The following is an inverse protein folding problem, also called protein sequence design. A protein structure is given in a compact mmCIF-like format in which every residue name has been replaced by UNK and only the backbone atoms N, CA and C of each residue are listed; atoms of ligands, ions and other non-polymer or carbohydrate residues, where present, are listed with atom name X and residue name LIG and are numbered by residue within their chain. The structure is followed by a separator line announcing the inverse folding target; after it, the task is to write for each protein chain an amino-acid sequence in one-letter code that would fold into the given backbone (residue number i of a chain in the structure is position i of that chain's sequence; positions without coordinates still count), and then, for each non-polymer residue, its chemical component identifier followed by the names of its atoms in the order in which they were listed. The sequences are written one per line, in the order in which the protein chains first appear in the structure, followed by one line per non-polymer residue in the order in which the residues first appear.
data_IF_211718219378
#
_entry.id   IF_211718219378
#
_cell.length_a   1.000
_cell.length_b   1.000
_cell.length_c   1.000
_cell.angle_alpha   90.00
_cell.angle_beta   90.00
_cell.angle_gamma   90.00
#
_symmetry.space_group_name_H-M   'P 1'
#
loop_
_entity.id
_entity.type
_entity.pdbx_description
1 polymer ?
#
# COMPACT_ATOMS: atom_id res chain seq x y z
N UNK A 1 -10.13 -11.65 15.12
CA UNK A 1 -9.95 -11.34 16.03
C UNK A 1 -9.15 -10.20 16.03
N UNK A 2 -9.38 -9.00 16.88
CA UNK A 2 -8.54 -7.56 17.16
C UNK A 2 -7.61 -8.23 18.62
N UNK A 3 -6.14 -8.27 18.57
CA UNK A 3 -5.23 -8.02 19.29
C UNK A 3 -5.59 -7.03 20.24
N UNK A 4 -5.94 -5.80 19.94
CA UNK A 4 -6.08 -4.83 20.79
C UNK A 4 -7.59 -5.05 22.13
N UNK A 5 -8.47 -6.29 21.64
CA UNK A 5 -9.51 -6.13 22.36
C UNK A 5 -8.96 -7.22 23.65
N UNK A 6 -8.35 -8.25 23.58
CA UNK A 6 -7.66 -9.16 23.94
C UNK A 6 -7.69 -8.59 25.76
N UNK A 7 -8.35 -9.34 26.33
CA UNK A 7 -7.53 -8.92 28.18
C UNK A 7 -6.54 -9.00 27.89
N UNK A 8 -5.68 -9.55 27.93
CA UNK A 8 -4.36 -9.86 28.47
C UNK A 8 -3.37 -8.67 27.85
N UNK A 9 -3.49 -8.66 26.35
CA UNK A 9 -3.27 -7.10 26.22
C UNK A 9 -3.85 -6.05 26.28
N UNK A 10 -4.39 -5.66 26.73
CA UNK A 10 -5.71 -4.25 27.44
C UNK A 10 -4.91 -4.78 29.55
N UNK A 11 -4.55 -5.82 29.88
CA UNK A 11 -3.74 -5.72 30.87
C UNK A 11 -2.26 -5.29 30.85
N UNK A 12 -1.51 -5.72 30.29
CA UNK A 12 -0.09 -5.35 29.85
C UNK A 12 -0.12 -4.02 29.53
N UNK A 13 -0.68 -2.94 28.74
CA UNK A 13 -0.77 -2.16 28.36
C UNK A 13 -1.32 -1.11 29.59
N UNK A 14 -2.06 -1.58 30.01
CA UNK A 14 -1.92 -1.06 31.83
C UNK A 14 -0.88 -0.84 32.49
N UNK A 15 -0.45 -2.08 32.76
CA UNK A 15 1.28 -2.21 33.42
C UNK A 15 1.97 -1.15 32.77
N UNK A 16 2.33 -1.36 32.04
CA UNK A 16 3.35 -0.40 31.07
C UNK A 16 3.53 1.02 30.60
N UNK A 17 2.33 1.26 30.80
CA UNK A 17 1.19 2.98 31.04
C UNK A 17 1.87 3.19 32.63
N UNK A 18 1.39 2.45 33.62
CA UNK A 18 1.89 2.99 34.92
C UNK A 18 3.25 2.81 35.09
N UNK A 19 3.89 2.23 34.73
CA UNK A 19 5.26 1.95 34.87
C UNK A 19 6.28 3.08 34.19
N UNK A 20 5.99 3.05 33.06
CA UNK A 20 6.65 4.24 31.96
C UNK A 20 5.94 5.43 31.48
N UNK A 21 5.08 5.47 31.92
CA UNK A 21 4.06 6.98 32.20
C UNK A 21 4.11 6.78 30.14
N UNK A 22 3.86 5.92 29.39
CA UNK A 22 4.19 5.40 27.71
C UNK A 22 2.70 4.34 27.77
N UNK A 23 1.69 5.58 26.68
CA UNK A 23 0.91 4.34 26.02
C UNK A 23 0.84 4.00 25.03
N UNK A 24 1.68 2.20 25.01
CA UNK A 24 2.36 1.56 24.11
C UNK A 24 1.35 1.91 22.71
N UNK A 25 -0.15 1.63 22.98
CA UNK A 25 -1.20 1.50 21.56
C UNK A 25 -1.03 2.75 20.64
N UNK A 26 -0.13 3.96 21.61
CA UNK A 26 -0.06 5.04 20.71
C UNK A 26 1.59 4.74 19.41
N UNK A 27 2.09 3.85 20.05
CA UNK A 27 2.93 3.66 19.13
C UNK A 27 2.67 2.07 17.85
N UNK A 28 1.69 1.71 18.47
CA UNK A 28 1.41 0.34 17.27
C UNK A 28 -0.19 0.95 16.68
N UNK A 29 -0.68 1.64 17.01
CA UNK A 29 -2.23 2.11 16.19
C UNK A 29 -1.47 2.73 14.89
N UNK A 30 -2.06 2.25 14.03
CA UNK A 30 -1.10 2.65 12.72
C UNK A 30 -1.48 4.06 12.35
N UNK A 31 -0.82 5.17 12.86
CA UNK A 31 -0.87 6.39 12.06
C UNK A 31 -1.56 6.61 10.63
N UNK A 32 -2.99 7.07 10.86
CA UNK A 32 -3.74 7.02 9.53
C UNK A 32 -2.50 7.66 8.44
N UNK A 33 -2.42 6.62 7.54
CA UNK A 33 -1.06 6.93 5.91
C UNK A 33 -2.19 8.18 5.35
N UNK A 34 -1.50 9.86 5.85
CA UNK A 34 -2.23 10.98 5.43
C UNK A 34 -0.98 11.07 3.91
N UNK A 35 -1.49 10.24 2.65
CA UNK A 35 -0.55 10.75 1.03
C UNK A 35 -0.86 11.87 0.64
N UNK A 36 -0.01 13.43 0.68
CA UNK A 36 -0.09 14.14 -0.40
C UNK A 36 -0.10 13.59 -1.51
N UNK A 37 -1.29 12.57 -2.24
CA UNK A 37 -0.85 12.50 -3.76
C UNK A 37 -0.45 13.91 -5.06
N UNK A 38 -1.28 15.12 -4.22
CA UNK A 38 -1.28 15.80 -5.74
C UNK A 38 0.46 16.66 -5.39
N UNK A 39 1.20 16.72 -4.29
CA UNK A 39 2.80 16.76 -3.93
C UNK A 39 3.34 16.27 -4.95
N UNK A 40 2.89 14.57 -4.40
CA UNK A 40 3.57 13.66 -5.09
C UNK A 40 3.51 13.44 -6.62
N UNK A 41 2.00 13.46 -7.26
CA UNK A 41 2.16 14.19 -8.47
C UNK A 41 3.25 14.69 -9.58
N UNK A 42 3.34 15.96 -8.60
CA UNK A 42 4.10 17.46 -9.23
C UNK A 42 5.24 16.81 -9.10
N UNK A 43 5.86 16.40 -8.06
CA UNK A 43 6.89 16.42 -8.25
C UNK A 43 7.57 15.13 -9.23
N UNK A 44 6.83 14.05 -8.75
CA UNK A 44 7.54 12.56 -9.33
C UNK A 44 7.16 12.45 -11.10
N UNK A 45 6.21 13.14 -10.77
CA UNK A 45 5.37 12.41 -12.54
C UNK A 45 6.05 13.27 -13.56
N UNK A 46 5.74 12.89 -14.62
CA UNK A 46 6.37 13.64 -15.89
C UNK A 46 5.00 14.01 -16.22
N UNK A 47 4.91 15.32 -17.06
CA UNK A 47 4.04 15.89 -18.32
C UNK A 47 3.02 14.78 -18.38
N UNK A 48 3.35 14.31 -19.34
CA UNK A 48 2.17 13.03 -20.01
C UNK A 48 1.56 12.44 -19.20
N UNK A 49 2.44 11.53 -18.20
CA UNK A 49 1.70 10.94 -16.94
C UNK A 49 0.48 12.01 -16.04
N UNK A 50 0.52 12.94 -16.22
CA UNK A 50 0.02 13.99 -15.02
C UNK A 50 -0.60 14.42 -16.31
N UNK A 51 -0.79 14.54 -17.82
CA UNK A 51 -2.28 14.91 -18.62
C UNK A 51 -3.33 13.45 -18.43
N UNK A 52 -2.68 12.36 -18.42
CA UNK A 52 -3.31 10.90 -18.51
C UNK A 52 -4.19 10.73 -17.18
N UNK A 53 -3.58 11.15 -16.17
CA UNK A 53 -4.38 11.61 -14.37
C UNK A 53 -5.56 11.93 -14.60
N UNK A 54 -5.12 13.63 -15.06
CA UNK A 54 -6.44 14.36 -15.11
C UNK A 54 -7.21 14.37 -16.06
N UNK A 55 -6.90 13.52 -17.38
CA UNK A 55 -7.72 12.63 -18.13
C UNK A 55 -9.11 11.85 -17.34
N UNK A 56 -7.92 10.80 -16.82
CA UNK A 56 -9.12 9.82 -15.82
C UNK A 56 -9.71 10.30 -15.05
N UNK A 57 -9.35 11.17 -14.16
CA UNK A 57 -10.32 12.42 -13.02
C UNK A 57 -10.87 13.28 -13.42
N UNK A 58 -11.26 14.19 -14.45
CA UNK A 58 -11.97 14.56 -15.38
C UNK A 58 -13.56 14.14 -16.26
N UNK A 59 -12.95 12.85 -16.27
CA UNK A 59 -14.00 11.92 -16.80
C UNK A 59 -14.22 10.52 -16.61
N UNK A 60 -14.29 10.95 -15.02
CA UNK A 60 -14.67 9.63 -14.16
C UNK A 60 -14.13 8.20 -14.97
N UNK A 61 -13.23 8.09 -15.29
CA UNK A 61 -12.71 6.80 -16.35
C UNK A 61 -12.84 5.29 -15.52
N UNK A 62 -13.69 4.73 -15.27
CA UNK A 62 -13.25 3.38 -14.75
C UNK A 62 -13.02 2.46 -15.39
N UNK A 63 -12.36 2.56 -16.33
CA UNK A 63 -11.42 1.50 -17.63
C UNK A 63 -10.45 2.17 -17.85
N UNK A 64 -9.01 2.03 -18.09
CA UNK A 64 -8.11 2.50 -18.71
C UNK A 64 -6.78 1.72 -19.44
N UNK A 65 -6.81 1.69 -20.38
CA UNK A 65 -5.72 1.11 -21.21
C UNK A 65 -4.58 1.86 -21.35
N UNK A 66 -3.60 1.31 -20.71
CA UNK A 66 -2.09 2.02 -20.94
C UNK A 66 -1.34 1.20 -21.89
N UNK A 67 -1.09 2.25 -23.43
CA UNK A 67 -0.62 1.72 -24.14
C UNK A 67 0.94 2.46 -24.82
N UNK A 68 1.89 1.64 -25.08
CA UNK A 68 3.18 2.89 -25.19
C UNK A 68 4.32 1.79 -25.32
N UNK A 69 5.08 2.52 -25.68
CA UNK A 69 6.54 2.21 -26.17
C UNK A 69 7.39 1.33 -24.59
N UNK A 70 7.80 0.40 -24.71
CA UNK A 70 8.79 -0.45 -23.68
C UNK A 70 9.63 0.96 -23.00
N UNK A 71 9.69 0.28 -21.79
CA UNK A 71 10.13 1.82 -20.33
C UNK A 71 9.39 3.21 -20.44
N UNK A 72 8.19 3.20 -21.34
CA UNK A 72 7.35 4.14 -20.83
C UNK A 72 7.21 4.91 -19.54
N UNK A 73 7.18 3.98 -18.44
CA UNK A 73 6.57 3.82 -17.84
C UNK A 73 5.43 3.71 -16.91
N UNK A 74 4.20 2.66 -18.09
CA UNK A 74 2.97 2.34 -17.89
C UNK A 74 2.79 1.35 -16.73
N UNK A 75 3.37 0.49 -16.32
CA UNK A 75 3.23 -0.13 -15.06
C UNK A 75 3.33 0.27 -14.12
N UNK A 76 4.28 1.45 -13.99
CA UNK A 76 4.77 2.47 -12.45
C UNK A 76 3.36 3.04 -12.47
N UNK A 77 2.82 3.80 -13.87
CA UNK A 77 1.51 4.66 -13.63
C UNK A 77 0.38 3.72 -12.91
N UNK A 78 0.27 2.14 -13.90
CA UNK A 78 -0.99 1.53 -13.12
C UNK A 78 -1.08 0.94 -11.94
N UNK A 79 0.26 0.73 -11.15
CA UNK A 79 0.36 0.54 -9.80
C UNK A 79 0.12 1.48 -9.33
N UNK A 80 0.86 3.33 -9.44
CA UNK A 80 0.03 3.89 -8.62
C UNK A 80 -1.29 3.96 -8.43
N UNK A 81 -1.66 4.39 -9.71
CA UNK A 81 -3.35 4.17 -9.54
C UNK A 81 -4.27 3.23 -9.22
N UNK A 82 -3.65 2.49 -8.87
CA UNK A 82 -3.87 0.81 -7.92
C UNK A 82 -3.96 1.11 -6.41
N UNK A 83 -2.86 1.53 -6.68
CA UNK A 83 -2.23 1.95 -4.83
C UNK A 83 -3.22 3.30 -4.40
N UNK A 84 -3.35 3.81 -5.00
CA UNK A 84 -4.08 5.57 -4.84
C UNK A 84 -5.63 4.93 -4.58
N UNK A 85 -6.45 4.02 -5.42
CA UNK A 85 -7.56 3.61 -5.41
C UNK A 85 -7.69 3.12 -4.19
N UNK A 86 -6.85 2.26 -3.46
CA UNK A 86 -6.67 1.45 -2.45
C UNK A 86 -6.86 2.50 -0.66
N UNK A 87 -6.26 3.21 -0.78
CA UNK A 87 -5.74 4.52 0.05
C UNK A 87 -7.05 5.04 -0.14
N UNK A 88 -7.54 5.72 -0.90
CA UNK A 88 -8.43 6.38 -1.05
C UNK A 88 -9.96 5.64 -0.39
N UNK A 89 -10.22 4.47 -0.90
CA UNK A 89 -11.07 3.54 -0.60
C UNK A 89 -10.62 2.78 0.36
N UNK A 90 -9.82 3.22 1.30
CA UNK A 90 -9.62 2.40 2.46
C UNK A 90 -10.51 1.49 3.70
N UNK A 91 -11.90 2.96 3.56
CA UNK A 91 -12.56 2.29 4.53
C UNK A 91 -13.54 1.38 3.92
N UNK A 92 -13.70 1.29 2.80
CA UNK A 92 -14.31 0.14 2.13
C UNK A 92 -13.97 -1.37 2.49
N UNK A 93 -12.67 -1.32 2.40
CA UNK A 93 -11.27 -2.50 2.67
C UNK A 93 -11.45 -3.30 4.02
N UNK A 94 -12.80 -2.50 4.62
CA UNK A 94 -13.01 -3.35 5.94
C UNK A 94 -13.74 -3.94 5.98
N UNK A 95 -14.47 -4.39 5.22
CA UNK A 95 -15.41 -5.77 4.41
C UNK A 95 -14.91 -6.59 3.30
N UNK A 96 -15.29 -7.61 2.79
CA UNK A 96 -14.75 -8.91 2.22
C UNK A 96 -14.91 -8.26 1.04
N UNK A 97 -13.83 -7.43 0.43
CA UNK A 97 -13.77 -6.60 -0.96
C UNK A 97 -12.50 -7.54 -0.94
N UNK A 98 -12.31 -8.27 -2.50
CA UNK A 98 -11.10 -8.54 -2.90
C UNK A 98 -10.73 -7.55 -4.42
N UNK A 99 -9.14 -7.69 -4.27
CA UNK A 99 -8.44 -6.81 -5.30
C UNK A 99 -7.66 -7.81 -5.91
N UNK A 100 -8.30 -8.05 -7.29
CA UNK A 100 -7.72 -8.88 -8.32
C UNK A 100 -6.15 -7.67 -9.07
N UNK A 101 -5.18 -8.93 -9.27
CA UNK A 101 -3.79 -8.51 -10.14
C UNK A 101 -3.82 -9.55 -11.06
N UNK A 102 -3.88 -9.41 -12.35
CA UNK A 102 -3.58 -10.62 -13.28
C UNK A 102 -2.38 -10.22 -14.02
N UNK A 103 -1.77 -11.07 -14.80
CA UNK A 103 -0.73 -11.17 -15.70
C UNK A 103 -0.09 -12.55 -16.00
N UNK A 104 0.46 -12.25 -17.50
CA UNK A 104 1.31 -13.61 -18.00
C UNK A 104 1.73 -14.47 -17.18
N UNK A 105 2.08 -14.40 -16.55
CA UNK A 105 2.55 -15.23 -15.08
C UNK A 105 2.75 -14.70 -13.67
N UNK A 106 2.83 -15.69 -12.93
CA UNK A 106 2.60 -15.41 -11.46
C UNK A 106 4.47 -14.33 -11.16
N UNK A 107 5.30 -15.03 -11.79
CA UNK A 107 6.82 -14.87 -11.92
C UNK A 107 7.04 -13.29 -12.33
N UNK A 108 6.28 -12.88 -13.23
CA UNK A 108 6.22 -11.70 -14.12
C UNK A 108 5.38 -10.45 -12.99
N UNK A 109 4.61 -11.52 -12.52
CA UNK A 109 3.72 -10.26 -11.62
C UNK A 109 4.64 -9.93 -10.25
N UNK A 110 5.46 -11.33 -9.68
CA UNK A 110 6.47 -10.97 -8.62
C UNK A 110 7.46 -9.91 -8.96
N UNK A 111 7.75 -10.10 -9.99
CA UNK A 111 9.14 -9.02 -10.55
C UNK A 111 9.10 -7.94 -10.71
N UNK A 112 7.70 -7.35 -10.97
CA UNK A 112 7.29 -5.78 -11.85
C UNK A 112 6.27 -5.74 -10.96
N UNK A 113 5.68 -6.14 -9.92
CA UNK A 113 4.47 -5.66 -9.09
C UNK A 113 4.58 -5.93 -8.27
N UNK A 114 4.47 -6.60 -7.29
CA UNK A 114 4.40 -7.73 -6.03
C UNK A 114 5.61 -7.95 -5.14
N UNK A 115 6.97 -8.36 -5.96
CA UNK A 115 7.86 -8.68 -5.27
C UNK A 115 8.92 -7.42 -4.63
N UNK A 116 9.79 -7.75 -3.87
CA UNK A 116 11.01 -6.64 -3.48
C UNK A 116 11.24 -5.91 -4.09
N UNK A 117 11.51 -6.17 -5.43
CA UNK A 117 11.69 -5.28 -6.44
C UNK A 117 10.55 -4.65 -7.48
N UNK A 118 9.70 -5.34 -6.80
CA UNK A 118 8.37 -4.47 -8.06
C UNK A 118 8.11 -3.21 -7.45
N UNK A 119 7.19 -2.80 -8.16
CA UNK A 119 6.54 -1.05 -8.47
C UNK A 119 6.00 -0.94 -7.11
N UNK A 120 5.36 -1.41 -6.35
CA UNK A 120 4.71 -1.57 -5.29
C UNK A 120 5.32 -1.30 -4.33
N UNK A 121 6.09 -1.86 -3.64
CA UNK A 121 7.37 -1.63 -2.87
C UNK A 121 8.06 -0.47 -2.86
N UNK A 122 8.15 0.02 -4.26
CA UNK A 122 9.08 1.22 -4.74
C UNK A 122 7.88 2.13 -4.63
N UNK A 123 6.67 2.34 -4.56
CA UNK A 123 5.51 3.25 -4.33
C UNK A 123 5.59 3.62 -3.13
N UNK A 124 5.30 2.26 -2.45
CA UNK A 124 4.40 2.34 -0.77
C UNK A 124 5.83 3.12 0.07
N UNK A 125 7.31 2.72 -0.83
CA UNK A 125 8.73 3.62 0.07
C UNK A 125 8.88 4.93 -0.02
N UNK A 126 8.20 5.20 -1.53
CA UNK A 126 7.91 6.72 -1.98
C UNK A 126 6.91 7.07 -1.03
N UNK A 127 5.98 6.80 -0.50
CA UNK A 127 5.05 6.83 0.15
C UNK A 127 5.52 7.10 1.55
N UNK A 128 6.32 6.57 2.13
CA UNK A 128 6.20 6.11 3.48
C UNK A 128 5.60 5.45 3.82
N UNK A 129 4.92 4.20 3.89
CA UNK A 129 4.10 3.22 3.76
C UNK A 129 5.16 1.76 4.16
N UNK A 130 4.67 1.53 5.40
CA UNK A 130 5.12 0.19 5.31
C UNK A 130 4.88 -0.99 4.51
N UNK A 131 5.82 -1.36 3.74
CA UNK A 131 5.41 -3.01 2.77
C UNK A 131 6.14 -3.65 3.13
N UNK A 132 5.11 -5.09 3.47
CA UNK A 132 5.36 -6.71 3.62
C UNK A 132 5.04 -7.30 2.64
N UNK A 133 6.64 -7.65 2.02
CA UNK A 133 5.90 -8.94 0.41
C UNK A 133 5.70 -9.90 1.38
N UNK A 134 4.71 -10.70 0.39
CA UNK A 134 4.08 -12.08 1.37
C UNK A 134 5.26 -13.00 1.62
N UNK A 135 6.58 -13.14 0.73
CA UNK A 135 7.46 -14.37 1.08
C UNK A 135 8.36 -14.07 2.30
N UNK A 136 8.15 -12.49 2.36
CA UNK A 136 8.81 -12.05 3.89
C UNK A 136 8.40 -12.72 5.37
N UNK A 137 6.86 -13.27 5.49
CA UNK A 137 6.11 -13.62 6.15
C UNK A 137 6.53 -15.47 6.61
N UNK A 138 6.48 -16.41 5.34
CA UNK A 138 7.11 -17.77 5.60
C UNK A 138 8.19 -17.57 6.59
N UNK A 139 9.16 -16.48 6.30
CA UNK A 139 10.35 -16.60 7.33
C UNK A 139 10.25 -16.45 8.73
N UNK A 140 9.55 -15.42 8.73
CA UNK A 140 9.41 -14.96 10.52
C UNK A 140 8.25 -15.54 10.84
N UNK A 141 7.80 -16.61 10.20
CA UNK A 141 6.79 -17.98 11.35
C UNK A 141 7.61 -19.10 11.19
N UNK A 142 8.81 -19.35 10.27
CA UNK A 142 9.93 -20.36 10.72
C UNK A 142 10.57 -20.16 11.78
N UNK A 143 11.10 -18.81 12.17
CA UNK A 143 11.56 -18.43 13.02
C UNK A 143 11.27 -18.20 14.48
N UNK A 144 9.78 -18.44 14.45
CA UNK A 144 8.86 -18.23 15.44
C UNK A 144 8.34 -19.81 16.39
N UNK A 145 8.05 -21.02 15.21
CA UNK A 145 7.96 -22.22 15.81
C UNK A 145 9.22 -22.88 15.51
#
# INVERSE_FOLDING_TARGET
MNIYDLPLFKKMQREYKREFGVDIASFIKPKPVVVDFKSFENKLLNKKQRKVLNDIEKNNQKKVILSDEISSGKTFLACYLFLKTLLKNRHLYGQDTNNFILGNSQKALEINVTGQTGQFEKLANMFKIPFVPKYQIRHILKSIL
#
